data_IF_723573173041
#
_entry.id   IF_723573173041
#
_cell.length_a   1.000
_cell.length_b   1.000
_cell.length_c   1.000
_cell.angle_alpha   90.00
_cell.angle_beta   90.00
_cell.angle_gamma   90.00
#
_symmetry.space_group_name_H-M   'P 1'
#
loop_
_entity.id
_entity.type
_entity.pdbx_description
1 polymer ?
#
# COMPACT_ATOMS: atom_id res chain seq x y z
N UNK A 1 -20.02 -4.91 -20.78
CA UNK A 1 -18.54 -4.19 -20.23
C UNK A 1 -18.89 -3.54 -18.78
N UNK A 2 -18.32 -4.29 -18.17
CA UNK A 2 -18.07 -3.59 -16.83
C UNK A 2 -18.49 -2.08 -16.53
N UNK A 3 -19.38 -2.03 -15.68
CA UNK A 3 -19.75 -0.43 -15.78
C UNK A 3 -18.58 0.13 -14.98
N UNK A 4 -18.01 1.27 -15.57
CA UNK A 4 -17.09 2.50 -15.19
C UNK A 4 -17.16 3.35 -14.19
N UNK A 5 -16.56 3.45 -12.87
CA UNK A 5 -17.57 4.60 -11.83
C UNK A 5 -16.41 5.39 -11.45
N UNK A 6 -16.61 6.93 -11.51
CA UNK A 6 -15.93 7.48 -11.12
C UNK A 6 -15.81 7.90 -9.43
N UNK A 7 -14.62 7.99 -9.16
CA UNK A 7 -13.66 8.09 -7.61
C UNK A 7 -13.14 9.28 -7.28
N UNK A 8 -12.89 10.09 -6.41
CA UNK A 8 -11.96 10.85 -6.33
C UNK A 8 -10.68 10.20 -5.75
N UNK A 9 -9.43 10.75 -6.31
CA UNK A 9 -8.04 10.14 -5.67
C UNK A 9 -8.51 10.46 -4.00
N UNK A 10 -8.67 11.32 -3.75
CA UNK A 10 -8.67 11.40 -1.90
C UNK A 10 -9.43 10.24 -1.26
N UNK A 11 -10.32 9.71 -1.95
CA UNK A 11 -11.18 9.15 -1.25
C UNK A 11 -10.67 6.94 -1.75
N UNK A 12 -10.14 7.68 -2.24
CA UNK A 12 -9.29 6.19 -3.12
C UNK A 12 -8.20 6.31 -1.98
N UNK A 13 -7.34 7.14 -1.40
CA UNK A 13 -5.96 7.04 -0.30
C UNK A 13 -6.13 6.88 1.05
N UNK A 14 -8.22 7.87 1.59
CA UNK A 14 -8.76 7.35 2.53
C UNK A 14 -8.88 5.57 2.75
N UNK A 15 -9.89 4.87 1.93
CA UNK A 15 -10.28 4.22 1.94
C UNK A 15 -9.07 2.70 1.56
N UNK A 16 -7.92 3.31 1.23
CA UNK A 16 -6.83 2.28 1.25
C UNK A 16 -6.30 2.42 2.32
N UNK A 17 -5.75 3.26 3.02
CA UNK A 17 -4.98 3.57 3.83
C UNK A 17 -6.37 2.83 5.38
N UNK A 18 -7.60 3.25 5.89
CA UNK A 18 -8.38 2.52 6.45
C UNK A 18 -8.40 1.20 6.15
N UNK A 19 -8.48 0.11 4.87
CA UNK A 19 -8.64 -1.01 4.67
C UNK A 19 -7.25 -1.89 5.35
N UNK A 20 -6.03 -1.15 4.77
CA UNK A 20 -4.23 -1.65 5.38
C UNK A 20 -4.51 -1.71 6.63
N UNK A 21 -4.87 -0.15 7.42
CA UNK A 21 -4.94 -0.71 9.47
C UNK A 21 -5.47 -1.43 9.66
N UNK A 22 -6.86 -1.25 9.49
CA UNK A 22 -8.04 -2.64 9.56
C UNK A 22 -7.25 -3.82 9.65
N UNK A 23 -6.27 -4.38 8.92
CA UNK A 23 -5.85 -5.20 8.54
C UNK A 23 -4.62 -5.70 9.07
N UNK A 24 -4.04 -4.61 10.00
CA UNK A 24 -2.60 -5.21 10.56
C UNK A 24 -1.86 -4.07 10.14
N UNK A 25 -1.98 -3.08 9.25
CA UNK A 25 -0.59 -2.05 8.42
C UNK A 25 -0.53 -1.05 9.77
N UNK A 26 1.02 -0.79 10.17
CA UNK A 26 0.92 0.37 11.05
C UNK A 26 0.34 1.88 10.24
N UNK A 27 0.07 3.21 10.38
CA UNK A 27 -0.30 4.49 10.17
C UNK A 27 0.30 4.64 9.21
N UNK A 28 2.05 4.65 9.04
CA UNK A 28 2.62 5.06 7.82
C UNK A 28 2.83 4.09 6.81
N UNK A 29 2.91 3.05 7.45
CA UNK A 29 2.55 1.50 6.16
C UNK A 29 1.86 2.11 5.36
N UNK A 30 0.31 2.13 5.93
CA UNK A 30 -0.52 2.50 5.69
C UNK A 30 -0.74 3.17 4.68
N UNK A 31 -0.62 4.36 5.32
CA UNK A 31 -0.60 5.41 4.06
C UNK A 31 0.54 5.79 3.19
N UNK A 32 1.52 4.83 3.40
CA UNK A 32 2.84 4.96 1.99
C UNK A 32 2.05 4.53 0.54
N UNK A 33 1.52 2.52 1.18
CA UNK A 33 1.16 2.02 0.27
C UNK A 33 -0.61 2.74 -0.32
N UNK A 34 -1.31 3.58 0.07
CA UNK A 34 -2.59 4.09 0.07
C UNK A 34 -2.02 5.02 -1.10
N UNK A 35 -0.60 5.73 -0.76
CA UNK A 35 -0.40 6.94 -1.83
C UNK A 35 0.52 6.55 -2.85
N UNK A 36 0.00 5.13 -2.77
CA UNK A 36 1.09 4.56 -4.63
C UNK A 36 0.15 4.31 -4.98
N UNK A 37 -1.05 3.38 -4.59
CA UNK A 37 -2.57 2.61 -5.43
C UNK A 37 -2.91 3.93 -5.49
N UNK A 38 -3.15 5.22 -4.64
CA UNK A 38 -3.85 6.58 -5.45
C UNK A 38 -2.74 6.75 -6.80
N UNK A 39 -1.56 6.79 -6.69
CA UNK A 39 -0.77 7.40 -7.65
C UNK A 39 -0.94 6.28 -8.84
N UNK A 40 -1.07 5.17 -8.64
CA UNK A 40 -1.59 3.91 -9.84
C UNK A 40 -2.34 4.14 -10.31
N UNK A 41 -3.71 4.28 -9.73
CA UNK A 41 -5.13 4.86 -10.20
C UNK A 41 -5.10 5.84 -11.11
N UNK A 42 -4.63 7.06 -10.21
CA UNK A 42 -4.51 8.39 -11.27
C UNK A 42 -3.77 8.27 -12.52
N UNK A 43 -2.91 7.41 -12.60
CA UNK A 43 -2.26 7.39 -13.85
C UNK A 43 -3.13 5.81 -14.74
N UNK A 44 -3.90 5.39 -14.25
CA UNK A 44 -4.61 4.15 -15.43
C UNK A 44 -3.65 3.25 -15.10
N UNK A 45 -2.53 2.79 -14.23
CA UNK A 45 -1.90 1.50 -13.93
C UNK A 45 -2.78 0.66 -13.10
N UNK A 46 -3.75 0.00 -13.59
CA UNK A 46 -5.01 -0.81 -12.84
C UNK A 46 -4.36 -2.05 -11.67
N UNK A 47 -3.11 -2.81 -12.29
CA UNK A 47 -2.38 -3.58 -11.79
C UNK A 47 -2.00 -3.23 -10.62
N UNK A 48 -1.62 -2.36 -9.99
CA UNK A 48 -0.88 -1.43 -8.64
C UNK A 48 -1.38 -0.54 -7.92
N UNK A 49 -2.93 -0.67 -8.67
CA UNK A 49 -4.00 0.55 -7.94
C UNK A 49 -5.04 -0.70 -6.97
N UNK A 50 -6.08 -0.20 -7.10
CA UNK A 50 -6.96 -0.74 -6.26
C UNK A 50 -7.23 -2.11 -6.52
N UNK A 51 -6.99 -2.46 -7.81
CA UNK A 51 -7.20 -4.03 -8.18
C UNK A 51 -6.71 -4.90 -7.02
N UNK A 52 -5.09 -4.47 -6.53
CA UNK A 52 -4.57 -5.10 -5.58
C UNK A 52 -4.39 -4.97 -4.20
N UNK A 53 -5.76 -4.26 -4.00
CA UNK A 53 -5.78 -3.87 -2.60
C UNK A 53 -6.02 -5.34 -1.22
N UNK A 54 -7.21 -5.78 -1.94
CA UNK A 54 -7.50 -7.25 -1.77
C UNK A 54 -6.37 -8.15 -1.10
N UNK A 55 -5.44 -7.96 -2.14
CA UNK A 55 -4.12 -9.03 -1.97
C UNK A 55 -3.54 -8.46 -0.99
N UNK A 56 -3.64 -7.07 -1.10
CA UNK A 56 -2.17 -6.49 -0.03
C UNK A 56 -2.95 -7.05 1.43
N UNK A 57 -4.26 -6.75 1.76
CA UNK A 57 -5.22 -6.79 3.22
C UNK A 57 -5.12 -8.88 3.43
N UNK A 58 -5.16 -9.03 2.55
CA UNK A 58 -5.12 -10.95 2.35
C UNK A 58 -3.66 -11.28 3.12
N UNK A 59 -2.54 -10.43 2.45
CA UNK A 59 -1.27 -11.05 2.90
C UNK A 59 -1.29 -10.28 4.43
N UNK A 60 -1.43 -9.27 4.56
CA UNK A 60 -1.35 -9.01 6.45
C UNK A 60 -2.35 -10.22 7.09
N UNK A 61 -3.79 -10.04 6.47
CA UNK A 61 -4.22 -10.99 7.64
C UNK A 61 -3.16 -12.61 7.61
N UNK A 62 -2.61 -13.24 6.93
CA UNK A 62 -2.03 -14.17 6.78
C UNK A 62 -1.01 -14.00 7.32
N UNK A 63 -0.54 -13.41 7.74
CA UNK A 63 0.97 -12.83 8.35
C UNK A 63 2.42 -13.44 6.91
N UNK A 64 1.79 -13.78 5.97
CA UNK A 64 2.58 -13.33 4.86
C UNK A 64 3.12 -11.96 4.79
N UNK A 65 3.14 -11.26 5.25
CA UNK A 65 3.30 -9.54 5.29
C UNK A 65 3.32 -9.28 6.70
N UNK A 66 4.22 -8.65 7.74
CA UNK A 66 4.55 -8.25 8.76
C UNK A 66 3.98 -6.27 8.46
N UNK A 67 3.42 -5.98 8.72
CA UNK A 67 2.79 -4.95 8.35
C UNK A 67 3.37 -3.43 9.62
N UNK A 68 3.84 -3.87 10.53
CA UNK A 68 4.31 -3.50 11.56
C UNK A 68 5.83 -3.52 11.76
N UNK A 69 6.50 -3.54 10.58
CA UNK A 69 7.86 -3.69 10.67
C UNK A 69 8.73 -2.09 10.80
N UNK A 70 9.56 -1.90 11.46
CA UNK A 70 10.43 -0.92 11.49
C UNK A 70 11.94 -1.10 10.27
N UNK A 71 11.92 -0.27 9.56
CA UNK A 71 13.08 -0.47 8.41
C UNK A 71 14.43 -0.58 9.41
N UNK A 72 15.28 -1.92 9.14
CA UNK A 72 16.73 -1.63 9.67
C UNK A 72 17.93 -1.28 8.99
N UNK A 73 18.35 -0.54 9.52
CA UNK A 73 19.56 0.82 7.72
C UNK A 73 20.83 0.07 8.70
N UNK A 74 21.82 -0.87 7.97
CA UNK A 74 22.72 -0.72 8.11
C UNK A 74 23.88 -0.66 6.79
N UNK A 75 25.18 0.03 6.97
CA UNK A 75 26.19 0.82 6.72
C UNK A 75 27.43 -0.22 6.75
N UNK A 76 27.16 -1.32 5.86
CA UNK A 76 28.21 -2.12 5.76
C UNK A 76 29.78 -1.74 5.60
N UNK A 77 29.92 -0.77 4.68
CA UNK A 77 30.92 0.30 3.98
C UNK A 77 30.33 1.75 3.54
N UNK A 78 31.11 2.34 3.34
CA UNK A 78 31.23 3.92 2.80
C UNK A 78 30.12 4.08 0.97
N UNK A 79 28.96 4.25 1.06
CA UNK A 79 28.15 4.13 -0.24
C UNK A 79 27.27 3.54 -0.18
N UNK A 80 27.28 2.13 0.17
CA UNK A 80 26.05 1.15 0.46
C UNK A 80 25.14 1.23 2.02
N UNK A 81 23.72 1.58 1.23
CA UNK A 81 22.30 1.51 2.75
C UNK A 81 22.14 -0.09 2.34
N UNK A 82 21.99 -0.95 2.96
CA UNK A 82 21.62 -1.70 2.84
C UNK A 82 20.13 -1.79 3.72
N UNK A 83 18.52 -2.11 3.37
CA UNK A 83 17.86 -2.19 4.02
C UNK A 83 17.04 -3.46 4.30
#
# INVERSE_FOLDING_TARGET
>A
MPTKTSIKLDAIFARSSAALRLHGASDWIAASVASAITRAEAEGNVICGLYYLESYCRQLLSGRVNGTVEPAISLPRPGAVLA
#
